data_IF_700221183832
#
_entry.id   IF_700221183832
#
_cell.length_a   1.000
_cell.length_b   1.000
_cell.length_c   1.000
_cell.angle_alpha   90.00
_cell.angle_beta   90.00
_cell.angle_gamma   90.00
#
_symmetry.space_group_name_H-M   'P 1'
#
loop_
_entity.id
_entity.type
_entity.pdbx_description
1 polymer ?
#
# COMPACT_ATOMS: atom_id res chain seq x y z
N UNK A 1 -0.07 46.41 0.89
CA UNK A 1 0.09 45.02 1.14
C UNK A 1 -1.05 44.29 0.25
N UNK A 2 -0.44 43.17 -0.53
CA UNK A 2 -0.89 42.12 -1.11
C UNK A 2 -1.94 41.28 -0.18
N UNK A 3 -2.89 41.32 -0.90
CA UNK A 3 -4.07 40.43 -0.11
C UNK A 3 -4.21 39.52 -0.02
N UNK A 4 -3.54 38.60 0.71
CA UNK A 4 -3.13 36.90 0.69
C UNK A 4 -4.39 36.59 0.81
N UNK A 5 -4.99 35.38 -0.14
CA UNK A 5 -6.05 34.94 -0.42
C UNK A 5 -6.15 34.00 0.59
N UNK A 6 -7.46 33.68 1.74
CA UNK A 6 -7.68 32.61 2.17
C UNK A 6 -7.10 31.25 1.70
N UNK A 7 -6.86 30.29 2.01
CA UNK A 7 -6.47 28.62 1.34
C UNK A 7 -7.79 28.49 0.89
N UNK A 8 -9.11 28.96 1.53
CA UNK A 8 -10.12 28.18 1.18
C UNK A 8 -11.14 28.63 -0.26
N UNK A 9 -10.19 30.10 -0.88
CA UNK A 9 -10.39 30.01 -2.14
C UNK A 9 -9.78 29.50 -3.37
N UNK A 10 -8.53 28.51 -2.59
CA UNK A 10 -7.90 27.72 -4.04
C UNK A 10 -7.21 26.56 -3.66
N UNK A 11 -7.99 26.34 -2.48
CA UNK A 11 -7.42 24.58 -2.56
C UNK A 11 -9.06 23.71 -2.62
N UNK A 12 -8.87 22.72 -3.37
CA UNK A 12 -10.09 21.87 -3.67
C UNK A 12 -10.54 21.59 -2.48
N UNK A 13 -11.84 21.68 -2.35
CA UNK A 13 -12.95 21.82 -1.10
C UNK A 13 -13.49 20.26 -1.31
N UNK A 14 -13.54 19.54 -2.39
CA UNK A 14 -14.00 18.43 -2.85
C UNK A 14 -13.08 17.65 -2.61
N UNK A 15 -13.46 16.31 -2.43
CA UNK A 15 -12.44 15.19 -2.32
C UNK A 15 -12.37 14.34 -3.51
N UNK A 16 -11.82 13.70 -4.62
CA UNK A 16 -12.13 13.41 -5.74
C UNK A 16 -12.39 12.12 -5.74
N UNK A 17 -13.66 11.38 -6.37
CA UNK A 17 -13.89 9.63 -6.40
C UNK A 17 -12.79 9.10 -7.60
N UNK A 18 -12.84 7.92 -7.40
CA UNK A 18 -12.48 7.41 -8.56
C UNK A 18 -13.35 7.48 -9.28
N UNK A 19 -12.88 7.02 -10.80
CA UNK A 19 -13.52 6.48 -12.13
C UNK A 19 -14.42 5.03 -11.90
N UNK A 20 -15.74 4.90 -11.14
CA UNK A 20 -16.18 3.63 -11.53
C UNK A 20 -15.18 2.71 -12.25
N UNK A 21 -15.13 2.82 -13.67
CA UNK A 21 -14.66 1.90 -14.46
C UNK A 21 -13.16 1.09 -14.10
N UNK A 22 -12.21 2.50 -13.25
CA UNK A 22 -10.72 1.67 -12.93
C UNK A 22 -11.03 1.01 -11.79
N UNK A 23 -11.60 1.61 -10.81
CA UNK A 23 -12.19 0.93 -9.62
C UNK A 23 -12.39 -0.95 -9.92
N UNK A 24 -13.56 -1.06 -10.71
CA UNK A 24 -14.15 -2.54 -11.48
C UNK A 24 -12.88 -3.22 -12.09
N UNK A 25 -11.99 -2.69 -12.73
CA UNK A 25 -10.75 -2.91 -13.52
C UNK A 25 -9.35 -3.24 -12.24
N UNK A 26 -9.34 -2.60 -11.64
CA UNK A 26 -8.63 -3.01 -9.76
C UNK A 26 -9.27 -4.37 -9.24
N UNK A 27 -10.22 -4.36 -9.21
CA UNK A 27 -10.78 -5.57 -8.32
C UNK A 27 -11.04 -6.63 -9.32
N UNK A 28 -11.29 -6.40 -11.13
CA UNK A 28 -10.81 -7.76 -11.51
C UNK A 28 -9.50 -8.13 -11.74
N UNK A 29 -8.41 -6.73 -11.56
CA UNK A 29 -7.02 -7.36 -11.88
C UNK A 29 -6.70 -8.35 -10.31
N UNK A 30 -7.23 -7.75 -8.78
CA UNK A 30 -7.06 -8.50 -7.69
C UNK A 30 -7.73 -9.95 -7.40
N UNK A 31 -8.55 -9.93 -7.88
CA UNK A 31 -9.22 -11.39 -8.43
C UNK A 31 -8.74 -12.30 -8.78
N UNK A 32 -7.62 -11.62 -10.34
CA UNK A 32 -6.76 -13.11 -10.66
C UNK A 32 -5.88 -13.26 -9.96
N UNK A 33 -5.19 -12.28 -9.16
CA UNK A 33 -3.94 -12.49 -8.43
C UNK A 33 -3.85 -13.54 -7.58
N UNK A 34 -2.79 -13.90 -7.13
CA UNK A 34 -2.44 -15.10 -6.88
C UNK A 34 -1.80 -14.41 -4.74
N UNK A 35 -0.48 -13.08 -5.56
CA UNK A 35 -0.19 -12.54 -4.68
C UNK A 35 0.19 -11.31 -4.54
N UNK A 36 -1.01 -11.14 -4.02
CA UNK A 36 -1.62 -9.35 -3.58
C UNK A 36 -0.61 -8.83 -2.87
N UNK A 37 -0.41 -7.58 -3.21
CA UNK A 37 0.68 -6.98 -1.51
C UNK A 37 -0.16 -5.37 -1.90
N UNK A 38 -0.75 -4.39 -0.58
CA UNK A 38 -1.14 -3.55 -0.57
C UNK A 38 0.53 -2.56 0.22
N UNK A 39 0.75 -1.42 -0.58
CA UNK A 39 1.31 -0.33 0.08
C UNK A 39 0.89 0.54 0.48
N UNK A 40 0.50 1.13 1.32
CA UNK A 40 0.20 2.50 2.16
C UNK A 40 1.10 3.39 2.58
N UNK A 41 0.73 4.87 1.59
CA UNK A 41 1.26 6.13 2.06
C UNK A 41 0.73 7.05 2.99
N UNK A 42 0.84 8.07 3.13
CA UNK A 42 0.91 9.38 4.06
C UNK A 42 -0.83 9.92 3.52
N UNK A 43 -1.33 9.59 2.32
CA UNK A 43 -2.44 10.33 1.40
C UNK A 43 -3.50 9.04 2.47
N UNK A 44 -3.02 7.89 2.62
CA UNK A 44 -4.05 7.68 3.33
C UNK A 44 -4.31 7.98 5.02
N UNK A 45 -3.24 8.69 5.60
CA UNK A 45 -3.04 9.05 6.70
C UNK A 45 -3.88 10.05 6.74
N UNK A 46 -3.58 11.39 5.61
CA UNK A 46 -4.51 12.27 5.26
C UNK A 46 -5.62 12.57 4.70
N UNK A 47 -6.54 11.27 4.34
CA UNK A 47 -7.64 11.37 3.81
C UNK A 47 -8.38 10.79 4.90
N UNK A 48 -7.83 10.29 5.64
CA UNK A 48 -9.07 9.43 7.02
C UNK A 48 -9.16 7.99 6.59
N UNK A 49 -8.47 7.19 5.72
CA UNK A 49 -9.07 6.22 5.47
C UNK A 49 -8.28 4.96 5.79
N UNK A 50 -7.41 4.71 7.43
CA UNK A 50 -7.61 3.82 8.03
C UNK A 50 -7.94 2.73 8.30
N UNK A 51 -9.74 3.03 8.82
CA UNK A 51 -10.49 2.31 8.69
C UNK A 51 -11.07 1.56 7.37
N UNK A 52 -11.32 2.07 5.91
CA UNK A 52 -11.63 1.38 4.73
C UNK A 52 -10.49 0.00 4.45
N UNK A 53 -8.90 0.56 4.70
CA UNK A 53 -7.94 -0.10 4.49
C UNK A 53 -8.29 -1.15 4.89
N UNK A 54 -8.07 -1.12 6.64
CA UNK A 54 -8.19 -2.20 7.25
C UNK A 54 -9.22 -3.05 7.48
N UNK A 55 -10.36 -2.91 6.94
CA UNK A 55 -11.62 -3.41 6.66
C UNK A 55 -11.02 -4.43 5.46
N UNK A 56 -10.53 -3.14 4.32
CA UNK A 56 -10.41 -4.47 3.00
C UNK A 56 -9.66 -5.23 2.92
N UNK A 57 -8.08 -4.95 4.00
CA UNK A 57 -6.88 -5.90 3.86
C UNK A 57 -7.89 -7.47 5.04
N UNK A 58 -8.14 -6.84 6.08
CA UNK A 58 -8.53 -8.27 6.99
C UNK A 58 -9.92 -9.33 6.10
N UNK A 59 -10.64 -8.42 5.75
CA UNK A 59 -12.00 -8.91 4.98
C UNK A 59 -11.26 -10.64 3.54
N UNK A 60 -10.31 -9.76 2.99
CA UNK A 60 -9.89 -10.78 1.83
C UNK A 60 -8.26 -10.95 2.30
N UNK A 61 -7.71 -10.98 2.99
CA UNK A 61 -6.40 -11.55 4.02
C UNK A 61 -5.44 -10.83 3.29
N UNK A 62 -5.53 -9.51 2.79
CA UNK A 62 -4.38 -9.15 1.99
C UNK A 62 -3.00 -8.67 2.67
N UNK A 63 -2.11 -9.11 2.14
CA UNK A 63 -0.92 -8.46 3.42
C UNK A 63 -0.78 -7.12 2.84
N UNK A 64 -0.11 -6.58 3.81
CA UNK A 64 -0.24 -4.81 4.20
C UNK A 64 1.23 -4.60 4.13
N UNK A 65 2.03 -3.68 3.38
CA UNK A 65 3.09 -2.62 4.10
C UNK A 65 2.69 -0.86 3.95
N UNK A 66 3.53 -0.59 4.76
CA UNK A 66 3.45 0.82 4.77
C UNK A 66 5.03 1.78 4.51
N UNK A 67 4.64 2.95 3.74
CA UNK A 67 5.83 3.49 3.77
C UNK A 67 5.74 4.35 5.16
N UNK A 68 7.31 4.60 5.21
CA UNK A 68 7.55 5.50 6.89
C UNK A 68 5.82 6.42 7.14
N UNK A 69 5.62 7.25 5.75
CA UNK A 69 4.42 8.45 6.32
C UNK A 69 2.89 7.74 6.14
N UNK A 70 3.19 6.14 6.03
CA UNK A 70 1.84 5.89 6.20
C UNK A 70 1.47 4.49 7.45
N UNK A 71 2.70 4.87 8.35
CA UNK A 71 2.70 4.74 9.87
C UNK A 71 1.52 4.82 10.64
N UNK A 72 1.07 3.96 11.11
CA UNK A 72 -0.15 3.87 12.15
C UNK A 72 -1.51 3.64 11.17
N UNK A 73 -1.02 3.07 9.84
CA UNK A 73 -2.88 3.16 9.19
C UNK A 73 -2.87 1.73 9.44
N UNK A 74 -1.99 0.96 10.31
CA UNK A 74 -2.56 0.02 10.63
C UNK A 74 -1.88 -0.71 12.31
N UNK A 75 -2.09 -1.45 13.11
CA UNK A 75 -1.30 -1.59 14.00
C UNK A 75 -0.62 -2.99 13.99
N UNK A 76 0.14 -3.04 14.51
CA UNK A 76 1.28 -3.96 14.85
C UNK A 76 0.72 -5.50 14.92
N UNK A 77 -0.63 -5.86 15.75
CA UNK A 77 -1.17 -6.45 15.62
C UNK A 77 -1.90 -7.16 14.95
N UNK A 78 -2.30 -5.99 13.98
CA UNK A 78 -3.11 -6.73 12.83
C UNK A 78 -2.92 -7.73 11.84
N UNK A 79 -3.27 -9.31 11.64
CA UNK A 79 -2.71 -10.21 10.83
C UNK A 79 -2.58 -10.25 9.64
N UNK A 80 -2.46 -8.86 9.05
CA UNK A 80 -2.16 -8.81 7.02
C UNK A 80 -1.10 -7.42 7.82
N UNK A 81 -0.84 -7.32 8.47
CA UNK A 81 0.44 -5.94 8.86
C UNK A 81 1.51 -6.95 8.50
N UNK A 82 2.52 -6.57 7.54
CA UNK A 82 3.85 -7.28 7.04
C UNK A 82 5.17 -6.20 7.82
N UNK A 83 4.97 -5.05 7.45
CA UNK A 83 6.06 -4.09 7.92
C UNK A 83 6.18 -2.86 7.28
N UNK A 84 7.18 -1.65 7.46
CA UNK A 84 7.43 -0.64 6.71
C UNK A 84 8.83 -0.95 5.84
N UNK A 85 8.18 -0.08 4.83
CA UNK A 85 9.34 0.01 3.60
C UNK A 85 11.34 0.25 4.38
N UNK A 86 11.23 1.48 4.94
CA UNK A 86 12.55 1.69 5.86
C UNK A 86 12.65 0.89 7.02
N UNK A 87 12.20 -0.29 7.18
CA UNK A 87 11.62 -0.82 8.16
C UNK A 87 13.01 -2.61 7.87
N UNK A 88 12.44 -3.70 8.43
CA UNK A 88 12.91 -5.11 7.74
C UNK A 88 13.06 -5.60 6.68
N UNK A 89 14.06 -6.02 6.59
CA UNK A 89 14.40 -7.04 4.90
C UNK A 89 13.37 -7.85 4.53
N UNK A 90 12.83 -8.43 5.42
CA UNK A 90 11.40 -9.34 5.43
C UNK A 90 10.37 -8.63 4.06
N UNK A 91 9.69 -7.55 4.64
CA UNK A 91 8.74 -6.64 3.88
C UNK A 91 9.34 -6.49 2.56
N UNK A 92 10.63 -6.27 2.12
CA UNK A 92 11.14 -6.25 0.59
C UNK A 92 10.95 -7.45 -0.12
N UNK A 93 11.72 -8.63 0.61
CA UNK A 93 11.14 -9.94 0.13
C UNK A 93 9.81 -10.50 -0.39
N UNK A 94 8.97 -10.06 0.49
CA UNK A 94 7.58 -10.41 0.33
C UNK A 94 7.10 -9.65 -1.17
N UNK A 95 7.18 -8.23 -0.79
CA UNK A 95 6.89 -7.32 -1.45
C UNK A 95 7.44 -7.47 -3.40
N UNK A 96 8.62 -7.82 -3.61
CA UNK A 96 9.55 -8.37 -4.41
C UNK A 96 8.47 -9.42 -4.93
N UNK A 97 8.20 -10.41 -4.39
CA UNK A 97 7.13 -11.90 -4.83
C UNK A 97 6.02 -11.68 -5.21
N UNK A 98 5.25 -10.32 -4.86
CA UNK A 98 3.91 -9.88 -5.05
C UNK A 98 3.54 -9.96 -7.11
N UNK A 99 2.56 -10.61 -7.25
CA UNK A 99 2.17 -10.32 -8.52
C UNK A 99 1.34 -9.21 -8.76
N UNK A 100 0.66 -8.79 -7.99
CA UNK A 100 -0.41 -7.47 -7.80
C UNK A 100 0.18 -6.93 -6.98
N UNK A 101 0.57 -5.09 -7.22
CA UNK A 101 1.01 -4.42 -6.24
C UNK A 101 0.06 -3.50 -6.19
N UNK A 102 -1.22 -3.14 -5.29
CA UNK A 102 -1.87 -2.07 -5.17
C UNK A 102 -1.42 -1.00 -4.08
N UNK A 103 -0.64 0.69 -4.36
CA UNK A 103 -0.39 1.32 -3.83
C UNK A 103 -1.23 2.36 -3.94
N UNK A 104 -1.51 2.83 -2.51
CA UNK A 104 -2.33 3.67 -2.03
C UNK A 104 -2.20 4.72 -1.30
N UNK A 105 -2.25 6.10 -2.08
CA UNK A 105 -1.89 7.42 -1.37
C UNK A 105 -0.50 7.62 -1.23
N UNK A 106 0.34 6.89 -2.07
CA UNK A 106 1.88 6.88 -1.90
C UNK A 106 2.58 7.46 -2.86
N UNK A 107 3.70 7.78 -2.78
CA UNK A 107 4.78 8.30 -4.02
C UNK A 107 5.81 7.28 -4.34
N UNK A 108 5.61 6.58 -5.22
CA UNK A 108 7.16 5.65 -5.92
C UNK A 108 8.37 6.67 -5.77
N UNK A 109 8.26 6.99 -4.14
CA UNK A 109 9.59 7.82 -3.77
C UNK A 109 11.31 6.63 -3.26
N UNK A 110 11.78 7.50 -3.18
CA UNK A 110 13.13 6.83 -2.33
C UNK A 110 12.92 5.89 -1.21
N UNK A 111 12.22 5.96 -0.63
CA UNK A 111 11.31 5.30 0.62
C UNK A 111 10.99 3.63 0.15
N UNK A 112 10.62 4.01 -1.36
CA UNK A 112 10.02 2.60 -2.09
C UNK A 112 10.62 2.34 -3.28
N UNK A 113 12.01 2.74 -3.22
CA UNK A 113 13.34 2.35 -4.07
C UNK A 113 12.53 3.02 -5.21
N UNK A 114 11.81 4.09 -5.44
CA UNK A 114 11.12 4.56 -6.77
C UNK A 114 10.62 3.73 -7.74
N UNK A 115 9.94 2.66 -7.14
CA UNK A 115 9.36 1.80 -7.50
C UNK A 115 10.13 0.54 -8.30
N UNK A 116 11.16 0.55 -8.09
CA UNK A 116 11.86 -0.59 -8.97
C UNK A 116 12.95 -1.55 -7.84
N UNK A 117 13.86 -2.47 -8.10
CA UNK A 117 14.74 -3.04 -7.45
C UNK A 117 15.30 -2.56 -6.28
N UNK A 118 15.67 -3.07 -4.81
CA UNK A 118 15.44 -4.46 -4.71
C UNK A 118 13.92 -4.66 -3.93
N UNK A 119 13.33 -3.77 -3.75
CA UNK A 119 11.91 -3.57 -3.38
C UNK A 119 10.43 -4.11 -4.13
N UNK A 120 10.82 -4.40 -5.53
CA UNK A 120 9.68 -4.73 -6.99
C UNK A 120 10.12 -5.08 -7.44
N UNK A 121 9.42 -6.29 -8.24
CA UNK A 121 9.74 -6.86 -9.03
C UNK A 121 9.61 -6.15 -10.27
N UNK A 122 10.32 -6.88 -11.62
CA UNK A 122 9.89 -6.03 -13.12
C UNK A 122 8.76 -6.38 -13.48
N UNK A 123 8.02 -7.47 -13.13
CA UNK A 123 6.81 -8.24 -13.81
C UNK A 123 5.24 -8.00 -13.26
N UNK A 124 5.42 -7.43 -11.73
CA UNK A 124 4.67 -7.24 -11.14
C UNK A 124 3.25 -6.19 -11.94
N UNK A 125 2.40 -6.49 -11.61
CA UNK A 125 1.11 -5.79 -11.90
C UNK A 125 0.97 -4.10 -10.98
N UNK A 126 0.48 -3.60 -11.34
CA UNK A 126 0.40 -2.55 -10.42
C UNK A 126 -0.94 -1.18 -10.45
N UNK A 127 -1.79 -1.45 -9.41
CA UNK A 127 -2.60 -0.94 -9.16
C UNK A 127 -2.42 0.92 -8.98
N UNK A 128 -1.95 2.22 -8.91
CA UNK A 128 -1.96 3.50 -8.38
C UNK A 128 -2.97 4.04 -7.87
N UNK A 129 -3.34 3.98 -6.64
CA UNK A 129 -4.62 5.13 -6.03
C UNK A 129 -3.73 6.73 -5.65
N UNK A 130 -3.75 7.92 -6.42
CA UNK A 130 -3.54 8.75 -5.23
C UNK A 130 -4.41 10.14 -6.05
N UNK A 131 -4.41 10.99 -5.31
CA UNK A 131 -5.33 12.15 -5.15
C UNK A 131 -3.89 13.34 -7.00
N UNK A 132 -3.37 13.01 -7.07
CA UNK A 132 -2.31 13.82 -7.52
C UNK A 132 -2.01 13.13 -8.79
N UNK A 133 -2.34 13.46 -10.40
CA UNK A 133 -2.42 12.63 -11.22
C UNK A 133 -0.83 12.44 -11.93
N UNK A 134 -0.16 13.24 -11.59
CA UNK A 134 1.22 13.79 -12.24
C UNK A 134 2.30 12.11 -11.45
N UNK A 135 1.65 11.76 -10.23
CA UNK A 135 2.75 11.22 -9.56
C UNK A 135 2.27 9.39 -10.40
N UNK A 136 0.91 9.29 -10.70
CA UNK A 136 0.70 7.87 -11.36
C UNK A 136 1.20 7.66 -12.41
N UNK A 137 2.32 6.39 -12.93
CA UNK A 137 2.88 6.43 -13.74
C UNK A 137 4.24 7.20 -14.33
N UNK A 138 4.46 7.89 -12.62
CA UNK A 138 5.98 8.59 -12.91
C UNK A 138 7.11 8.13 -13.06
N UNK A 139 7.49 7.18 -11.95
CA UNK A 139 8.65 6.29 -11.88
C UNK A 139 8.49 4.59 -11.68
N UNK A 140 7.24 4.17 -11.99
CA UNK A 140 6.50 2.86 -12.05
C UNK A 140 5.79 3.07 -12.71
N UNK A 141 5.94 1.80 -14.01
CA UNK A 141 4.60 1.93 -14.87
C UNK A 141 3.72 1.41 -13.90
N UNK A 142 2.45 1.77 -14.02
CA UNK A 142 1.06 1.49 -13.58
C UNK A 142 0.21 0.99 -15.08
N UNK A 143 -0.48 -0.38 -14.20
CA UNK A 143 -1.94 -0.78 -15.30
C UNK A 143 -2.47 0.25 -15.39
N UNK A 144 -2.96 0.65 -13.79
CA UNK A 144 -4.62 0.85 -13.08
C UNK A 144 -4.08 1.72 -12.58
N UNK A 145 -4.19 3.35 -13.25
CA UNK A 145 -4.17 4.30 -12.30
C UNK A 145 -5.63 4.70 -11.89
N UNK A 146 -5.68 5.44 -10.29
CA UNK A 146 -7.45 6.11 -9.90
C UNK A 146 -7.01 7.15 -9.69
N UNK A 147 -7.47 7.95 -10.35
CA UNK A 147 -7.01 9.24 -9.51
C UNK A 147 -8.09 9.97 -8.33
N UNK A 148 -7.58 9.50 -7.23
CA UNK A 148 -8.93 9.79 -6.34
C UNK A 148 -7.86 10.20 -4.72
N UNK A 149 -9.27 10.75 -3.87
CA UNK A 149 -8.95 10.90 -2.64
C UNK A 149 -8.84 9.36 -1.97
N UNK A 150 -7.74 9.31 -1.54
CA UNK A 150 -7.40 7.24 -0.83
C UNK A 150 -8.91 7.31 -0.41
N UNK A 151 -9.61 7.97 0.90
CA UNK A 151 -11.11 7.25 1.38
C UNK A 151 -11.64 7.27 0.45
N UNK A 152 -12.24 8.43 -0.49
CA UNK A 152 -13.06 7.76 -1.62
C UNK A 152 -12.74 6.66 -2.16
N UNK A 153 -11.86 6.56 -2.31
CA UNK A 153 -11.16 5.20 -3.87
C UNK A 153 -11.53 4.15 -2.49
N UNK A 154 -10.94 3.83 -1.45
CA UNK A 154 -10.84 2.58 -0.93
C UNK A 154 -12.49 3.00 -0.34
N UNK A 155 -13.58 3.40 -0.23
CA UNK A 155 -14.85 2.77 0.09
C UNK A 155 -15.50 2.50 -1.06
N UNK A 156 -15.22 3.77 -2.22
CA UNK A 156 -16.11 2.64 -3.44
C UNK A 156 -15.51 1.38 -3.78
N UNK A 157 -13.97 1.09 -3.30
CA UNK A 157 -13.37 -0.76 -3.65
C UNK A 157 -14.23 -1.34 -2.54
N UNK A 158 -14.18 -1.16 -1.10
CA UNK A 158 -15.16 -1.74 -0.38
C UNK A 158 -16.09 -2.15 -1.08
N UNK A 159 -17.17 -1.14 -1.14
CA UNK A 159 -18.78 -1.29 -1.35
C UNK A 159 -18.67 -2.19 -3.00
N UNK A 160 -17.95 -2.70 -3.66
CA UNK A 160 -18.09 -3.73 -4.61
C UNK A 160 -17.44 -4.68 -4.50
N UNK A 161 -16.29 -4.89 -3.57
CA UNK A 161 -15.19 -5.69 -3.58
C UNK A 161 -16.14 -7.48 -3.73
N UNK A 162 -16.78 -7.37 -2.80
CA UNK A 162 -17.68 -8.61 -2.42
C UNK A 162 -18.41 -9.18 -4.26
N UNK A 163 -18.58 -8.82 -4.95
CA UNK A 163 -18.60 -8.98 -6.52
C UNK A 163 -17.40 -9.37 -6.82
N UNK A 164 -16.36 -9.36 -6.37
CA UNK A 164 -14.79 -9.88 -7.14
C UNK A 164 -14.15 -10.68 -6.64
N UNK A 165 -14.34 -10.48 -5.32
CA UNK A 165 -13.67 -11.23 -4.14
C UNK A 165 -14.33 -12.11 -3.01
N UNK A 166 -13.80 -13.23 -2.97
CA UNK A 166 -14.28 -14.01 -2.08
C UNK A 166 -13.31 -13.52 -0.49
N UNK A 167 -14.29 -13.76 0.32
CA UNK A 167 -13.92 -13.52 2.31
C UNK A 167 -12.84 -14.52 2.06
N UNK A 168 -11.76 -14.24 2.94
CA UNK A 168 -10.34 -14.96 3.40
C UNK A 168 -9.97 -15.54 1.51
N UNK A 169 -10.11 -14.85 0.67
CA UNK A 169 -9.79 -15.05 -0.64
C UNK A 169 -7.98 -15.67 -0.54
N UNK A 170 -6.75 -14.28 -0.27
CA UNK A 170 -5.63 -14.86 -0.22
C UNK A 170 -5.07 -15.14 1.35
N UNK A 171 -5.51 -16.19 2.08
CA UNK A 171 -5.62 -16.55 3.19
C UNK A 171 -4.15 -17.73 3.00
N UNK A 172 -4.20 -18.11 2.55
CA UNK A 172 -2.68 -18.97 2.26
C UNK A 172 -1.91 -18.27 2.10
N UNK A 173 -1.73 -17.38 0.89
CA UNK A 173 -0.80 -16.40 0.39
C UNK A 173 -0.51 -15.33 2.02
N UNK A 174 -1.40 -14.73 2.89
CA UNK A 174 -1.02 -14.19 4.29
C UNK A 174 -0.73 -14.92 5.15
N UNK A 175 -0.84 -16.60 5.42
CA UNK A 175 -0.14 -17.34 6.30
C UNK A 175 0.95 -17.26 5.78
N UNK A 176 1.35 -17.31 4.70
CA UNK A 176 3.13 -17.52 4.24
C UNK A 176 4.06 -16.54 3.96
N UNK A 177 3.29 -15.48 4.06
CA UNK A 177 4.19 -14.06 4.62
C UNK A 177 3.86 -13.84 6.40
N UNK A 178 3.42 -14.58 7.04
CA UNK A 178 3.56 -13.89 8.22
C UNK A 178 4.34 -14.99 8.88
N UNK A 179 4.33 -16.10 8.26
CA UNK A 179 5.58 -17.23 8.51
C UNK A 179 6.77 -16.78 8.59
N UNK A 180 7.11 -16.16 7.37
CA UNK A 180 8.19 -15.26 6.76
C UNK A 180 8.27 -14.60 7.59
N UNK A 181 7.76 -13.51 7.67
CA UNK A 181 7.98 -12.49 8.94
C UNK A 181 8.45 -12.88 10.13
N UNK A 182 7.68 -13.92 10.56
CA UNK A 182 7.90 -14.45 12.33
C UNK A 182 9.14 -14.87 12.18
N UNK A 183 9.41 -16.36 11.56
CA UNK A 183 10.53 -16.43 11.01
C UNK A 183 12.16 -15.71 11.03
N UNK A 184 11.65 -14.19 10.36
CA UNK A 184 12.68 -12.94 10.39
C UNK A 184 12.97 -12.61 11.12
N UNK A 185 12.31 -12.04 11.81
CA UNK A 185 11.55 -11.52 13.53
C UNK A 185 13.12 -11.88 14.43
N UNK A 186 12.54 -13.38 14.52
CA UNK A 186 13.52 -14.05 15.35
C UNK A 186 14.92 -14.15 15.18
N UNK A 187 15.15 -14.15 13.57
CA UNK A 187 16.74 -14.17 13.01
C UNK A 187 17.28 -12.79 13.25
N UNK A 188 16.32 -11.61 13.17
CA UNK A 188 17.01 -10.52 13.49
C UNK A 188 16.83 -9.45 14.88
N UNK A 189 16.39 -10.75 15.82
CA UNK A 189 16.60 -10.19 17.62
C UNK A 189 17.98 -10.90 17.92
N UNK A 190 18.36 -11.68 17.37
CA UNK A 190 19.49 -12.06 18.02
C UNK A 190 20.97 -10.40 17.75
N UNK A 191 21.41 -10.24 18.84
CA UNK A 191 22.11 -9.08 18.77
C UNK A 191 23.56 -9.14 17.92
N UNK A 192 23.92 -8.06 17.32
CA UNK A 192 25.00 -8.12 16.00
C UNK A 192 25.75 -7.45 16.71
N UNK A 193 25.79 -7.25 18.38
CA UNK A 193 27.28 -6.67 19.07
C UNK A 193 28.21 -6.87 17.87
N UNK A 194 28.81 -6.14 17.36
CA UNK A 194 30.63 -5.92 17.06
C UNK A 194 31.03 -5.74 18.62
N UNK A 195 31.91 -6.68 17.96
CA UNK A 195 32.91 -6.95 19.76
C UNK A 195 34.05 -5.31 19.43
N UNK A 196 34.14 -5.39 18.40
CA UNK A 196 34.98 -4.17 17.54
C UNK A 196 34.40 -2.99 18.07
N UNK A 197 35.52 -1.98 18.79
CA UNK A 197 34.89 -0.29 18.98
C UNK A 197 35.18 0.30 18.22
N UNK A 198 33.74 1.37 18.21
CA UNK A 198 33.96 2.35 17.19
C UNK A 198 35.07 3.24 17.26
N UNK A 199 35.98 3.04 15.63
CA UNK A 199 36.93 4.26 15.60
C UNK A 199 36.52 5.08 15.05
#
# INVERSE_FOLDING_TARGET
MEQLWSPELYRPQTKPFGDPKQIEKALELLKNAKKPFLIVGGGVMRSGAWEELRKFSIKYKIPIGTTPNGVGALGKDDETFVGTSVGPTYMQNIAKTADVVMAVGCKWDFTLFFGGAPLWGPNQKTIHVDIDPQVIGLNRKTDIGIVADAKAALTQILEKSDEYLKENQFSDWNIQVQEYKEKREQLELKPKISEKVPI
#
